data_IF_899476697360
#
_entry.id   IF_899476697360
#
_cell.length_a   1.000
_cell.length_b   1.000
_cell.length_c   1.000
_cell.angle_alpha   90.00
_cell.angle_beta   90.00
_cell.angle_gamma   90.00
#
_symmetry.space_group_name_H-M   'P 1'
#
loop_
_entity.id
_entity.type
_entity.pdbx_description
1 polymer ?
#
# COMPACT_ATOMS: atom_id res chain seq x y z
N UNK A 1 20.03 -13.20 17.51
CA UNK A 1 19.30 -13.79 16.40
C UNK A 1 18.23 -12.18 15.77
N UNK A 2 17.86 -12.14 14.63
CA UNK A 2 17.57 -11.06 14.44
C UNK A 2 15.95 -11.55 14.06
N UNK A 3 15.05 -12.36 14.96
CA UNK A 3 13.60 -12.03 14.22
C UNK A 3 13.05 -10.76 13.71
N UNK A 4 13.66 -10.59 12.70
CA UNK A 4 12.58 -9.52 11.57
C UNK A 4 11.27 -10.74 11.31
N UNK A 5 10.49 -10.23 12.40
CA UNK A 5 8.90 -10.95 12.74
C UNK A 5 8.52 -9.80 11.60
N UNK A 6 8.44 -10.68 10.54
CA UNK A 6 7.82 -10.13 9.60
C UNK A 6 6.20 -10.18 10.48
N UNK A 7 5.85 -9.26 10.58
CA UNK A 7 4.45 -8.80 11.40
C UNK A 7 3.17 -9.72 9.82
N UNK A 8 2.19 -10.44 10.74
CA UNK A 8 1.43 -10.48 9.72
C UNK A 8 0.89 -9.61 8.48
N UNK A 9 1.36 -9.43 7.46
CA UNK A 9 1.61 -8.29 7.09
C UNK A 9 0.19 -7.73 6.50
N UNK A 10 -0.09 -6.54 6.58
CA UNK A 10 -1.44 -5.91 6.77
C UNK A 10 -2.07 -6.73 4.90
N UNK A 11 -3.32 -7.10 5.27
CA UNK A 11 -3.64 -7.50 3.55
C UNK A 11 -3.38 -6.76 2.57
N UNK A 12 -2.22 -7.34 1.63
CA UNK A 12 -2.44 -6.78 0.53
C UNK A 12 -3.68 -6.07 -0.29
N UNK A 13 -3.71 -4.94 -1.03
CA UNK A 13 -5.04 -4.31 -1.44
C UNK A 13 -4.93 -4.54 -2.75
N UNK A 14 -5.81 -4.68 -3.60
CA UNK A 14 -5.22 -4.80 -5.19
C UNK A 14 -4.67 -3.83 -5.78
N UNK A 15 -4.09 -2.26 -5.15
CA UNK A 15 -3.43 -1.18 -5.86
C UNK A 15 -2.09 -1.42 -5.29
N UNK A 16 -1.43 -2.48 -4.43
CA UNK A 16 -0.05 -2.82 -3.60
C UNK A 16 0.44 -3.23 -4.82
N UNK A 17 1.39 -2.72 -4.55
CA UNK A 17 2.86 -3.50 -6.09
C UNK A 17 4.18 -4.30 -5.11
N UNK A 18 3.96 -3.67 -3.74
CA UNK A 18 4.83 -4.01 -2.49
C UNK A 18 4.25 -4.67 -1.24
N UNK A 19 4.62 -5.44 -0.10
CA UNK A 19 3.95 -5.70 0.74
C UNK A 19 4.06 -5.04 1.59
N UNK A 20 3.23 -4.51 2.40
CA UNK A 20 3.15 -3.47 3.49
C UNK A 20 4.22 -3.41 4.53
N UNK A 21 4.82 -2.90 4.48
CA UNK A 21 6.30 -2.86 5.88
C UNK A 21 7.48 -3.54 5.13
N UNK A 22 7.84 -3.68 3.96
CA UNK A 22 8.83 -4.17 3.62
C UNK A 22 9.49 -3.39 3.60
N UNK A 23 11.13 -3.84 3.39
CA UNK A 23 12.43 -3.19 3.53
C UNK A 23 12.55 -2.04 2.00
N UNK A 24 12.05 -2.44 1.38
CA UNK A 24 12.07 -1.60 0.18
C UNK A 24 10.85 -1.28 -0.25
N UNK A 25 10.19 -1.42 0.16
CA UNK A 25 8.49 -0.48 -0.15
C UNK A 25 8.15 0.61 0.70
N UNK A 26 7.46 1.72 -0.03
CA UNK A 26 6.91 2.56 0.78
C UNK A 26 5.30 3.11 0.12
N UNK A 27 4.98 3.64 1.44
CA UNK A 27 3.36 4.33 0.32
C UNK A 27 3.72 5.48 -0.28
N UNK A 28 2.43 5.12 -1.81
CA UNK A 28 2.32 6.26 -2.73
C UNK A 28 1.22 6.45 -2.78
N UNK A 29 0.93 7.87 -3.60
CA UNK A 29 -0.66 7.97 -3.69
C UNK A 29 -1.71 6.61 -4.41
N UNK A 30 -2.99 6.60 -4.07
CA UNK A 30 -3.66 5.36 -4.38
C UNK A 30 -3.46 5.83 -6.55
N UNK A 31 -3.28 5.51 -7.36
CA UNK A 31 -3.46 6.17 -9.14
C UNK A 31 -4.48 6.15 -9.35
N UNK A 32 -5.84 5.62 -8.51
CA UNK A 32 -7.25 5.55 -9.05
C UNK A 32 -7.86 6.44 -8.58
N UNK A 33 -7.90 6.64 -7.26
CA UNK A 33 -8.49 8.03 -6.45
C UNK A 33 -7.72 9.29 -6.01
N UNK A 34 -6.55 9.06 -6.75
CA UNK A 34 -5.67 10.06 -6.40
C UNK A 34 -5.31 10.82 -5.03
N UNK A 35 -5.37 9.59 -3.90
CA UNK A 35 -4.82 10.10 -2.69
C UNK A 35 -6.27 10.04 -2.18
N UNK A 36 -7.61 10.45 -2.33
CA UNK A 36 -8.97 10.71 -1.81
C UNK A 36 -9.35 9.39 -1.08
N UNK A 37 -8.80 8.42 -0.99
CA UNK A 37 -9.53 7.06 -0.71
C UNK A 37 -11.10 6.46 -1.76
N UNK A 38 -11.17 7.48 -2.38
CA UNK A 38 -13.16 7.69 -2.76
C UNK A 38 -12.62 7.53 -3.87
N UNK A 39 -13.76 6.78 -4.58
CA UNK A 39 -13.74 6.84 -6.48
C UNK A 39 -14.80 6.79 -6.79
N UNK A 40 -15.69 7.38 -7.50
CA UNK A 40 -16.90 7.69 -7.66
C UNK A 40 -18.02 6.88 -6.86
N UNK A 41 -17.61 7.98 -5.48
CA UNK A 41 -18.63 8.27 -4.52
C UNK A 41 -18.54 7.08 -3.56
N UNK A 42 -18.03 6.18 -4.35
CA UNK A 42 -17.55 4.23 -3.33
C UNK A 42 -16.12 4.66 -2.52
N UNK A 43 -15.63 3.82 -1.66
CA UNK A 43 -15.06 3.59 -1.35
C UNK A 43 -14.09 3.08 -2.13
N UNK A 44 -12.50 3.77 -2.33
CA UNK A 44 -11.82 3.16 -3.48
C UNK A 44 -11.03 1.55 -3.40
N UNK A 45 -12.25 0.37 -3.89
CA UNK A 45 -11.36 -1.21 -3.53
C UNK A 45 -10.17 -1.11 -4.12
N UNK A 46 -9.13 0.19 -4.83
CA UNK A 46 -7.68 -0.23 -5.10
C UNK A 46 -7.23 0.05 -4.25
N UNK A 47 -6.89 0.48 -2.93
CA UNK A 47 -6.73 0.87 -2.05
C UNK A 47 -7.59 0.84 -0.37
N UNK A 48 -8.27 0.25 -0.88
CA UNK A 48 -9.60 -0.33 0.53
C UNK A 48 -9.72 0.84 1.68
N UNK A 49 -9.70 2.21 0.57
CA UNK A 49 -10.24 3.38 1.00
C UNK A 49 -9.20 4.43 1.99
N UNK A 50 -7.88 3.72 2.05
CA UNK A 50 -7.23 4.37 2.32
C UNK A 50 -6.07 5.42 2.16
N UNK A 51 -6.60 5.68 0.67
CA UNK A 51 -5.67 6.93 -0.25
C UNK A 51 -4.87 6.32 -0.88
N UNK A 52 -3.81 5.56 0.00
CA UNK A 52 -2.32 5.06 -0.98
C UNK A 52 -2.41 3.31 -0.72
N UNK A 53 -1.39 3.46 -1.40
CA UNK A 53 -0.64 1.87 -2.03
C UNK A 53 0.52 1.37 -1.35
N UNK A 54 1.27 0.71 -1.43
CA UNK A 54 2.42 0.11 -1.29
C UNK A 54 2.84 0.06 -2.03
N UNK A 55 4.47 0.30 -2.58
CA UNK A 55 4.71 0.44 -3.99
C UNK A 55 6.37 0.15 -3.57
N UNK A 56 6.98 -0.82 -4.57
CA UNK A 56 9.00 -0.77 -4.02
C UNK A 56 9.40 0.68 -4.20
N UNK A 57 10.63 1.32 -3.39
CA UNK A 57 11.01 2.47 -3.51
C UNK A 57 12.52 1.71 -4.02
N UNK A 58 13.15 2.32 -4.98
CA UNK A 58 14.16 2.21 -5.39
C UNK A 58 15.69 3.04 -4.36
N UNK A 59 16.25 1.93 -3.71
CA UNK A 59 17.61 3.27 -3.15
C UNK A 59 18.23 3.49 -4.59
N UNK A 60 19.35 4.07 -4.75
CA UNK A 60 19.55 5.24 -5.81
C UNK A 60 20.90 4.01 -6.19
#
# INVERSE_FOLDING_TARGET
MSEDKAQPGEPMVPGDKAQPGAENAGEDLCPRCGGTGRYREEECENCGGSGRVWVPVGTP
#
